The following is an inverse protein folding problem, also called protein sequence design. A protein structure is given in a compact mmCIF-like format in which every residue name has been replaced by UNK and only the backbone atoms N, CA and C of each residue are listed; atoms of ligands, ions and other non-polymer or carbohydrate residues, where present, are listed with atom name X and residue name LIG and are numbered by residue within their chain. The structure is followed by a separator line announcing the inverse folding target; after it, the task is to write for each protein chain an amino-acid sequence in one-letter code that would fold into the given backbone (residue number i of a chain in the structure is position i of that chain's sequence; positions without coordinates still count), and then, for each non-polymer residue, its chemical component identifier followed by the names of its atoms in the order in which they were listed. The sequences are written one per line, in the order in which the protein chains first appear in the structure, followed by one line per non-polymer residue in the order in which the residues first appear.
data_IF_813173364527
#
_entry.id   IF_813173364527
#
_cell.length_a   1.000
_cell.length_b   1.000
_cell.length_c   1.000
_cell.angle_alpha   90.00
_cell.angle_beta   90.00
_cell.angle_gamma   90.00
#
_symmetry.space_group_name_H-M   'P 1'
#
loop_
_entity.id
_entity.type
_entity.pdbx_description
1 polymer ?
#
# COMPACT_ATOMS: atom_id res chain seq x y z
N UNK A 1 0.95 -10.68 19.62
CA UNK A 1 2.05 -10.35 18.98
C UNK A 1 3.27 -11.09 18.25
N UNK A 2 3.59 -12.10 18.71
CA UNK A 2 4.29 -13.45 18.08
C UNK A 2 4.20 -13.83 16.44
N UNK A 3 2.59 -13.96 15.94
CA UNK A 3 2.38 -14.18 14.76
C UNK A 3 2.62 -12.71 14.10
N UNK A 4 2.41 -11.31 14.49
CA UNK A 4 1.97 -10.30 13.23
C UNK A 4 4.04 -10.68 13.63
N UNK A 5 4.83 -10.32 14.17
CA UNK A 5 6.41 -10.33 14.32
C UNK A 5 6.81 -11.29 13.68
N UNK A 6 6.09 -12.52 13.27
CA UNK A 6 7.04 -13.96 12.22
C UNK A 6 6.48 -13.41 11.20
N UNK A 7 5.57 -12.83 10.87
CA UNK A 7 5.21 -12.62 9.02
C UNK A 7 6.26 -10.99 9.17
N UNK A 8 5.91 -9.99 10.35
CA UNK A 8 6.98 -9.13 9.58
C UNK A 8 8.64 -9.68 9.79
N UNK A 9 8.88 -10.48 10.39
CA UNK A 9 10.70 -10.78 9.98
C UNK A 9 10.62 -11.46 8.69
N UNK A 10 10.19 -12.63 8.52
CA UNK A 10 9.22 -12.87 7.44
C UNK A 10 9.28 -12.02 6.12
N UNK A 11 8.56 -11.26 5.61
CA UNK A 11 8.76 -10.05 4.95
C UNK A 11 9.56 -9.25 4.92
N UNK A 12 10.26 -8.70 6.06
CA UNK A 12 12.03 -7.98 5.74
C UNK A 12 12.95 -8.97 5.08
N UNK A 13 13.18 -10.40 5.41
CA UNK A 13 14.23 -11.24 5.21
C UNK A 13 13.97 -11.61 3.37
N UNK A 14 12.74 -11.75 3.06
CA UNK A 14 12.39 -11.83 1.83
C UNK A 14 13.03 -10.70 0.82
N UNK A 15 12.59 -9.64 1.16
CA UNK A 15 13.10 -8.32 0.71
C UNK A 15 14.76 -8.55 0.74
N UNK A 16 15.30 -8.24 1.76
CA UNK A 16 16.92 -8.66 1.56
C UNK A 16 17.23 -9.47 0.73
N UNK A 17 17.03 -10.11 0.52
CA UNK A 17 17.68 -11.41 -0.48
C UNK A 17 17.09 -10.93 -2.14
N UNK A 18 15.85 -10.69 -2.30
CA UNK A 18 15.61 -10.78 -3.82
C UNK A 18 15.26 -9.16 -4.17
N UNK A 19 15.35 -8.51 -3.91
CA UNK A 19 14.84 -6.71 -4.39
C UNK A 19 16.17 -6.23 -5.05
N UNK A 20 17.77 -6.58 -5.13
CA UNK A 20 18.65 -5.89 -5.78
C UNK A 20 18.73 -6.11 -7.43
N UNK A 21 17.78 -6.84 -7.62
CA UNK A 21 18.28 -7.90 -9.03
C UNK A 21 17.69 -7.05 -10.12
N UNK A 22 16.11 -6.97 -9.43
CA UNK A 22 15.40 -6.81 -10.36
C UNK A 22 14.38 -5.62 -10.20
N UNK A 23 14.81 -4.20 -10.97
CA UNK A 23 13.43 -2.90 -10.58
C UNK A 23 11.70 -3.69 -10.52
N UNK A 24 11.11 -4.37 -11.72
CA UNK A 24 9.93 -4.67 -11.18
C UNK A 24 9.80 -5.74 -10.17
N UNK A 25 10.65 -6.46 -9.64
CA UNK A 25 10.28 -7.00 -8.38
C UNK A 25 10.34 -6.24 -7.26
N UNK A 26 11.05 -5.40 -6.93
CA UNK A 26 11.05 -4.52 -6.27
C UNK A 26 9.69 -3.59 -6.31
N UNK A 27 9.04 -3.34 -7.49
CA UNK A 27 7.90 -2.72 -7.64
C UNK A 27 6.57 -3.53 -6.70
N UNK A 28 6.67 -5.00 -7.11
CA UNK A 28 6.00 -6.00 -6.83
C UNK A 28 6.01 -6.30 -5.09
N UNK A 29 7.26 -6.22 -4.76
CA UNK A 29 7.05 -6.27 -3.15
C UNK A 29 6.89 -5.32 -2.34
N UNK A 30 7.22 -3.93 -3.18
CA UNK A 30 6.51 -3.04 -2.46
C UNK A 30 4.78 -2.65 -2.59
N UNK A 31 4.56 -3.29 -3.40
CA UNK A 31 2.62 -3.43 -3.98
C UNK A 31 2.31 -4.95 -2.62
N UNK A 32 2.70 -5.82 -2.39
CA UNK A 32 2.87 -6.59 -1.28
C UNK A 32 2.54 -5.89 0.13
N UNK A 33 3.70 -4.74 0.47
CA UNK A 33 4.34 -4.46 1.21
C UNK A 33 2.35 -3.71 1.69
N UNK A 34 2.11 -2.60 0.89
CA UNK A 34 0.91 -2.08 0.46
C UNK A 34 -0.39 -3.10 0.99
N UNK A 35 -0.64 -4.46 0.78
CA UNK A 35 -1.36 -5.17 0.93
C UNK A 35 -1.21 -6.21 2.21
N UNK A 36 0.02 -6.25 2.67
CA UNK A 36 -0.34 -6.89 3.86
C UNK A 36 -0.76 -6.23 5.01
N UNK A 37 -1.82 -4.74 4.67
CA UNK A 37 -2.38 -4.10 5.67
C UNK A 37 -3.56 -4.91 5.42
N UNK A 38 -3.91 -5.44 4.59
CA UNK A 38 -5.57 -6.66 4.47
C UNK A 38 -4.93 -7.54 5.28
N UNK A 39 -4.63 -7.97 6.25
CA UNK A 39 -4.04 -8.58 6.99
C UNK A 39 -4.69 -8.42 8.72
N UNK A 40 -4.19 -7.48 8.20
CA UNK A 40 -4.58 -6.70 9.85
C UNK A 40 -6.39 -5.84 9.70
N UNK A 41 -6.11 -5.39 8.54
CA UNK A 41 -8.02 -4.96 8.44
C UNK A 41 -9.06 -5.48 9.27
N UNK A 42 -9.11 -6.86 9.50
CA UNK A 42 -10.05 -7.61 10.45
C UNK A 42 -10.08 -6.72 11.69
N UNK A 43 -8.62 -7.03 12.31
CA UNK A 43 -8.60 -6.15 13.85
C UNK A 43 -8.83 -4.76 13.59
N UNK A 44 -8.17 -4.17 12.71
CA UNK A 44 -8.66 -2.74 12.42
C UNK A 44 -10.19 -2.46 11.85
N UNK A 45 -10.60 -3.02 11.55
CA UNK A 45 -12.55 -2.82 11.37
C UNK A 45 -13.18 -3.01 12.68
N UNK A 46 -12.92 -4.13 13.50
CA UNK A 46 -13.58 -4.00 14.95
C UNK A 46 -13.53 -3.36 16.01
N UNK A 47 -12.09 -2.26 15.89
CA UNK A 47 -11.51 -1.23 16.61
C UNK A 47 -11.93 0.17 16.07
N UNK A 48 -12.01 0.62 14.64
CA UNK A 48 -12.05 1.49 14.14
C UNK A 48 -13.60 1.96 13.25
N UNK A 49 -14.14 3.04 13.35
CA UNK A 49 -15.03 3.01 12.89
C UNK A 49 -15.11 3.06 11.57
N UNK A 50 -15.96 2.56 10.74
CA UNK A 50 -16.18 2.11 9.30
C UNK A 50 -15.83 2.85 7.97
N UNK A 51 -16.25 4.59 8.16
CA UNK A 51 -15.48 5.12 7.36
C UNK A 51 -14.37 5.76 7.34
N UNK A 52 -13.11 5.16 8.48
CA UNK A 52 -11.68 4.96 8.73
C UNK A 52 -11.03 3.93 7.40
N UNK A 53 -11.80 2.53 7.77
CA UNK A 53 -12.11 1.47 7.19
C UNK A 53 -12.08 1.77 5.46
N UNK A 54 -13.26 2.55 4.79
CA UNK A 54 -13.48 2.97 3.51
C UNK A 54 -12.40 3.38 2.82
N UNK A 55 -12.18 4.54 3.82
CA UNK A 55 -10.85 5.55 3.56
C UNK A 55 -9.47 5.17 2.88
N UNK A 56 -9.42 3.91 3.87
CA UNK A 56 -7.87 2.96 3.50
C UNK A 56 -8.30 1.78 2.41
N UNK A 57 -9.17 1.46 2.23
CA UNK A 57 -9.68 0.52 1.06
C UNK A 57 -9.87 1.48 -0.09
N UNK A 58 -10.52 2.81 0.08
CA UNK A 58 -10.42 3.92 -1.47
C UNK A 58 -8.77 3.92 -1.69
N UNK A 59 -7.88 3.88 -0.23
CA UNK A 59 -6.52 4.93 -1.01
C UNK A 59 -5.54 3.38 -1.17
N UNK A 60 -5.84 2.09 -0.71
CA UNK A 60 -5.19 1.15 -1.53
C UNK A 60 -5.80 0.79 -2.58
N UNK A 61 -7.16 1.10 -3.44
CA UNK A 61 -7.42 0.68 -4.79
C UNK A 61 -7.01 2.07 -5.77
N UNK A 62 -6.47 3.12 -5.00
CA UNK A 62 -5.86 4.34 -5.82
C UNK A 62 -4.46 3.93 -5.78
N UNK A 63 -3.98 3.60 -4.73
CA UNK A 63 -2.56 3.18 -5.49
C UNK A 63 -2.65 2.07 -6.16
N UNK A 64 -3.48 0.85 -6.07
CA UNK A 64 -3.09 -0.48 -7.08
C UNK A 64 -3.41 0.32 -8.39
N UNK A 65 -4.57 1.40 -8.94
CA UNK A 65 -4.69 1.55 -10.16
C UNK A 65 -3.61 2.47 -10.90
N UNK A 66 -2.82 3.47 -9.65
CA UNK A 66 -1.41 4.01 -9.86
C UNK A 66 -0.10 3.11 -10.76
N UNK A 67 -0.42 1.67 -10.15
CA UNK A 67 0.49 0.82 -10.63
C UNK A 67 0.37 0.77 -11.96
N UNK A 68 -0.16 0.69 -12.39
CA UNK A 68 -1.01 0.32 -14.24
C UNK A 68 0.10 1.72 -15.00
N UNK A 69 -0.23 2.58 -14.35
CA UNK A 69 0.13 3.71 -14.95
C UNK A 69 2.02 3.94 -14.78
N UNK A 70 2.29 2.92 -14.02
CA UNK A 70 3.64 3.20 -13.71
C UNK A 70 4.35 1.98 -14.74
N UNK A 71 3.62 1.07 -14.77
CA UNK A 71 4.13 -0.27 -15.61
C UNK A 71 3.72 -0.11 -17.42
N UNK A 72 2.81 1.12 -17.28
CA UNK A 72 2.55 1.51 -19.02
C UNK A 72 3.70 2.59 -19.46
N UNK A 73 4.43 2.21 -19.82
CA UNK A 73 5.71 2.98 -20.89
C UNK A 73 5.09 3.32 -21.47
N UNK A 74 3.86 3.20 -22.12
CA UNK A 74 3.37 3.56 -23.79
C UNK A 74 3.00 5.38 -23.87
N UNK A 75 2.57 5.49 -22.14
CA UNK A 75 2.20 6.70 -22.04
C UNK A 75 3.02 8.17 -22.17
N UNK A 76 2.62 9.72 -22.54
CA UNK A 76 3.80 10.67 -22.47
C UNK A 76 3.12 10.74 -20.91
N UNK A 77 4.52 11.27 -19.78
CA UNK A 77 4.33 11.45 -18.37
C UNK A 77 3.79 10.77 -17.64
N UNK A 78 3.95 9.27 -18.17
CA UNK A 78 3.19 7.84 -16.91
C UNK A 78 3.60 8.25 -15.68
N UNK A 79 4.80 8.51 -15.10
CA UNK A 79 5.29 8.88 -14.43
C UNK A 79 5.19 9.99 -12.87
N UNK A 80 4.47 11.23 -14.06
CA UNK A 80 3.61 11.89 -13.15
C UNK A 80 2.52 11.67 -12.98
N UNK A 81 1.83 10.97 -13.71
CA UNK A 81 0.38 10.49 -13.67
C UNK A 81 0.55 9.28 -12.43
N UNK A 82 1.10 8.78 -12.38
CA UNK A 82 1.84 7.55 -11.43
C UNK A 82 1.72 8.80 -9.81
N UNK A 83 2.99 9.00 -9.56
CA UNK A 83 2.92 10.21 -8.71
C UNK A 83 1.23 10.68 -8.24
N UNK A 84 0.45 11.35 -8.84
CA UNK A 84 -0.38 11.89 -8.76
C UNK A 84 -1.76 10.58 -7.89
N UNK A 85 -1.49 9.50 -8.31
CA UNK A 85 -2.00 8.55 -7.71
C UNK A 85 -1.87 8.01 -6.29
N UNK A 86 -0.64 8.49 -6.02
CA UNK A 86 0.15 8.25 -5.25
C UNK A 86 -0.08 9.05 -4.04
N UNK A 87 -0.21 10.22 -4.77
CA UNK A 87 -0.99 11.81 -3.54
C UNK A 87 -1.69 11.22 -3.14
N UNK A 88 -3.04 10.74 -3.99
CA UNK A 88 -4.34 10.65 -3.57
C UNK A 88 -4.18 9.62 -2.69
N UNK A 89 -3.52 8.94 -3.65
CA UNK A 89 -4.05 7.50 -2.14
C UNK A 89 -3.35 7.98 -0.80
N UNK A 90 -2.35 8.86 -0.85
CA UNK A 90 -1.64 9.23 0.66
C UNK A 90 -2.50 9.95 1.42
N UNK A 91 -3.18 11.08 0.42
CA UNK A 91 -4.59 11.87 1.00
C UNK A 91 -5.72 11.46 1.76
N UNK A 92 -5.70 9.82 1.68
CA UNK A 92 -7.13 9.06 1.61
C UNK A 92 -6.70 8.65 3.28
N UNK A 93 -5.25 8.35 3.38
CA UNK A 93 -4.57 7.37 4.42
C UNK A 93 -4.35 8.68 5.40
N UNK A 94 -4.13 10.25 5.02
CA UNK A 94 -4.02 10.74 5.82
C UNK A 94 -5.22 11.46 6.72
N UNK A 95 -6.39 11.30 5.56
CA UNK A 95 -7.65 11.74 6.19
C UNK A 95 -8.19 10.84 6.99
N UNK A 96 -8.22 9.39 6.62
CA UNK A 96 -8.63 8.58 7.69
C UNK A 96 -7.52 8.28 8.92
N UNK A 97 -6.55 8.73 9.52
CA UNK A 97 -6.08 9.27 10.34
C UNK A 97 -6.50 10.30 11.38
N UNK A 98 -6.41 11.59 10.48
CA UNK A 98 -6.80 13.05 10.88
C UNK A 98 -8.36 12.57 11.21
N UNK A 99 -9.61 12.25 10.66
CA UNK A 99 -10.55 12.39 10.46
C UNK A 99 -10.84 11.23 11.78
N UNK A 100 -10.24 10.02 12.10
CA UNK A 100 -11.20 8.91 13.06
C UNK A 100 -9.94 8.55 13.95
N UNK A 101 -8.61 8.70 13.66
CA UNK A 101 -8.05 8.63 14.77
C UNK A 101 -7.97 9.37 15.78
N UNK A 102 -7.81 9.77 17.06
CA UNK A 102 -8.49 10.94 18.10
C UNK A 102 -7.40 10.37 19.25
#
# INVERSE_FOLDING_TARGET
MAVIWGLALAGILFKLTIAHRFKALSLVTYLCMGWLSLIVVYQLAMILPPGCIWLLAAGGIIYSLGVIFYVARRIPFNHAIWHLFVLGGSLCHFCAIYFYVR
#
